data_IF_364857120918
#
_entry.id   IF_364857120918
#
_cell.length_a   1.000
_cell.length_b   1.000
_cell.length_c   1.000
_cell.angle_alpha   90.00
_cell.angle_beta   90.00
_cell.angle_gamma   90.00
#
_symmetry.space_group_name_H-M   'P 1'
#
loop_
_entity.id
_entity.type
_entity.pdbx_description
1 polymer ?
#
# COMPACT_ATOMS: atom_id res chain seq x y z
N UNK A 1 -2.75 5.01 10.65
CA UNK A 1 -3.66 5.30 8.83
C UNK A 1 -2.60 5.34 7.88
N UNK A 2 -1.70 6.43 8.02
CA UNK A 2 -0.33 6.58 7.22
C UNK A 2 -0.02 5.38 6.99
N UNK A 3 0.92 5.00 8.29
CA UNK A 3 1.59 3.61 8.00
C UNK A 3 0.47 2.41 7.48
N UNK A 4 -0.75 2.23 7.48
CA UNK A 4 -1.31 1.36 6.73
C UNK A 4 -1.51 1.24 5.74
N UNK A 5 -1.56 2.51 4.81
CA UNK A 5 -1.21 3.03 3.63
C UNK A 5 0.01 2.34 2.79
N UNK A 6 1.14 2.70 3.59
CA UNK A 6 2.06 2.55 3.00
C UNK A 6 3.00 0.81 3.38
N UNK A 7 2.04 0.63 4.29
CA UNK A 7 2.72 -1.05 4.40
C UNK A 7 1.35 -1.78 3.23
N UNK A 8 -0.08 -1.72 3.27
CA UNK A 8 -1.21 -1.90 2.15
C UNK A 8 -0.15 -2.00 0.75
N UNK A 9 0.01 -1.09 0.54
CA UNK A 9 0.82 -0.88 -0.42
C UNK A 9 1.67 -1.30 -1.26
N UNK A 10 2.87 -1.71 0.05
CA UNK A 10 3.78 -2.56 -0.24
C UNK A 10 3.73 -4.30 -0.07
N UNK A 11 2.31 -4.37 0.22
CA UNK A 11 1.75 -5.42 -0.01
C UNK A 11 1.21 -6.02 -1.24
N UNK A 12 0.71 -4.50 -2.12
CA UNK A 12 0.11 -4.54 -3.05
C UNK A 12 1.25 -5.02 -4.16
N UNK A 13 2.33 -4.11 -3.97
CA UNK A 13 3.54 -4.09 -5.16
C UNK A 13 4.31 -5.54 -4.91
N UNK A 14 4.76 -5.91 -3.59
CA UNK A 14 4.90 -7.24 -3.76
C UNK A 14 4.31 -8.08 -4.29
N UNK A 15 3.12 -8.51 -4.39
CA UNK A 15 1.52 -9.11 -4.83
C UNK A 15 1.88 -9.18 -6.67
N UNK A 16 2.39 -8.23 -7.11
CA UNK A 16 2.79 -7.39 -8.35
C UNK A 16 4.18 -8.10 -8.89
N UNK A 17 4.60 -8.66 -7.79
CA UNK A 17 5.99 -9.09 -8.27
C UNK A 17 7.14 -7.67 -8.33
N UNK A 18 6.57 -6.98 -7.95
CA UNK A 18 7.94 -5.76 -7.67
C UNK A 18 8.68 -6.37 -6.24
N UNK A 19 10.20 -5.96 -6.42
CA UNK A 19 11.19 -6.07 -5.64
C UNK A 19 11.84 -4.84 -5.36
N UNK A 20 11.83 -3.84 -5.94
CA UNK A 20 12.47 -3.10 -6.32
C UNK A 20 12.33 -1.91 -4.94
N UNK A 21 11.74 -1.27 -4.51
CA UNK A 21 10.98 -0.68 -3.65
C UNK A 21 11.46 -0.85 -1.96
N UNK A 22 12.21 0.12 -1.80
CA UNK A 22 12.75 0.31 -0.22
C UNK A 22 11.34 0.94 0.46
N UNK A 23 11.35 1.00 2.38
CA UNK A 23 10.74 1.37 3.20
C UNK A 23 10.40 3.06 2.85
N UNK A 24 11.74 3.78 2.16
CA UNK A 24 12.01 5.26 1.87
C UNK A 24 10.83 5.47 0.89
N UNK A 25 10.77 4.50 -0.14
CA UNK A 25 9.86 4.50 -1.30
C UNK A 25 8.59 5.06 -0.82
N UNK A 26 7.77 4.42 0.09
CA UNK A 26 6.49 4.31 0.24
C UNK A 26 6.05 5.10 1.49
N UNK A 27 7.21 5.69 2.39
CA UNK A 27 7.01 6.99 2.96
C UNK A 27 6.73 8.12 2.08
N UNK A 28 7.93 8.27 1.14
CA UNK A 28 7.62 9.55 0.40
C UNK A 28 6.35 9.50 -0.58
N UNK A 29 5.91 8.48 -0.59
CA UNK A 29 4.84 8.21 -1.43
C UNK A 29 3.50 8.74 -0.63
N UNK A 30 3.47 8.35 0.48
CA UNK A 30 2.41 8.81 1.53
C UNK A 30 2.44 10.19 1.92
N UNK A 31 3.64 10.91 1.85
CA UNK A 31 3.54 11.56 2.44
C UNK A 31 3.67 12.67 1.36
N UNK A 32 3.79 12.96 -0.38
CA UNK A 32 2.75 13.33 -0.97
C UNK A 32 1.63 13.37 -1.06
N UNK A 33 1.07 12.30 -0.65
CA UNK A 33 -0.37 12.25 -0.72
C UNK A 33 -0.99 13.01 0.39
N UNK A 34 -0.39 13.02 1.50
CA UNK A 34 -0.59 13.76 2.52
C UNK A 34 -1.06 15.43 1.79
N UNK A 35 0.70 15.89 1.75
CA UNK A 35 0.90 17.18 1.01
C UNK A 35 -0.50 17.57 -0.39
N UNK A 36 -0.84 16.99 -0.83
CA UNK A 36 -2.24 17.01 -2.15
C UNK A 36 -3.24 16.50 -1.20
N UNK A 37 -3.98 16.11 -0.22
CA UNK A 37 -5.11 16.49 0.65
C UNK A 37 -4.93 17.53 1.32
N UNK A 38 -4.17 17.92 1.81
CA UNK A 38 -3.77 19.44 2.48
C UNK A 38 -4.30 20.50 1.78
N UNK A 39 -3.59 20.59 0.65
CA UNK A 39 -3.33 21.24 -0.49
C UNK A 39 -4.96 21.47 -1.33
N UNK A 40 -5.62 20.53 -1.32
CA UNK A 40 -7.01 20.21 -1.62
C UNK A 40 -8.13 20.56 -0.57
N UNK A 41 -7.86 21.12 0.68
CA UNK A 41 -8.84 20.90 2.12
C UNK A 41 -9.24 19.68 2.23
N UNK A 42 -8.98 18.48 2.10
CA UNK A 42 -9.45 17.43 1.83
C UNK A 42 -8.82 16.97 3.60
N UNK A 43 -9.40 16.25 4.44
CA UNK A 43 -8.30 15.43 5.80
C UNK A 43 -7.74 14.52 5.07
N UNK A 44 -6.22 14.04 5.43
CA UNK A 44 -5.44 13.01 4.91
C UNK A 44 -6.13 11.84 5.32
N UNK A 45 -6.71 11.71 6.44
CA UNK A 45 -6.53 10.42 7.34
C UNK A 45 -8.15 10.21 6.28
N UNK A 46 -9.24 10.54 6.07
CA UNK A 46 -9.90 9.99 5.40
C UNK A 46 -9.90 9.66 3.82
N UNK A 47 -9.15 10.22 3.13
CA UNK A 47 -8.15 10.08 2.00
C UNK A 47 -7.59 8.41 2.10
N UNK A 48 -6.93 8.75 3.01
CA UNK A 48 -6.05 7.01 3.42
C UNK A 48 -6.91 6.06 3.93
N UNK A 49 -7.68 6.15 4.37
CA UNK A 49 -8.45 5.44 4.67
C UNK A 49 -9.76 5.00 3.70
N UNK A 50 -9.72 5.55 2.12
CA UNK A 50 -10.14 5.24 1.10
C UNK A 50 -9.52 4.34 0.26
N UNK A 51 -8.25 5.12 0.52
CA UNK A 51 -6.51 4.15 -0.71
C UNK A 51 -6.62 2.81 0.23
N UNK A 52 -6.55 2.33 1.67
CA UNK A 52 -6.56 1.48 1.87
C UNK A 52 -7.74 0.34 1.77
N UNK A 53 -8.61 0.52 1.35
CA UNK A 53 -9.93 -0.08 1.53
C UNK A 53 -9.92 0.09 -0.02
N UNK A 54 -9.45 0.59 -0.81
CA UNK A 54 -9.69 0.15 -2.73
C UNK A 54 -8.59 -0.74 -2.76
N UNK A 55 -7.24 -0.90 -1.88
CA UNK A 55 -5.83 -1.45 -1.85
C UNK A 55 -6.44 -2.95 -1.31
N UNK A 56 -7.36 -3.13 -0.42
CA UNK A 56 -7.69 -4.17 0.59
C UNK A 56 -8.73 -5.05 -0.73
N UNK A 57 -9.49 -4.06 -1.70
CA UNK A 57 -10.48 -4.75 -2.34
C UNK A 57 -9.37 -5.06 -3.59
N UNK A 58 -9.13 -4.26 -3.98
CA UNK A 58 -7.73 -4.96 -5.40
C UNK A 58 -6.83 -6.32 -4.95
N UNK A 59 -6.78 -6.59 -4.27
CA UNK A 59 -5.71 -7.66 -2.91
C UNK A 59 -6.63 -8.71 -2.94
N UNK A 60 -8.08 -8.34 -2.95
CA UNK A 60 -8.84 -9.67 -2.57
C UNK A 60 -9.61 -10.07 -3.88
N UNK A 61 -10.09 -8.79 -4.98
CA UNK A 61 -10.18 -9.66 -6.13
C UNK A 61 -9.61 -10.35 -7.17
N UNK A 62 -7.92 -9.96 -7.01
CA UNK A 62 -7.22 -10.53 -7.78
C UNK A 62 -5.92 -10.87 -7.06
N UNK A 63 -6.24 -12.09 -6.46
CA UNK A 63 -5.08 -12.46 -5.32
C UNK A 63 -4.45 -13.74 -5.94
N UNK A 64 -2.67 -12.93 -6.58
CA UNK A 64 -1.75 -13.61 -6.36
C UNK A 64 -1.48 -14.92 -5.66
N UNK A 65 -2.26 -15.93 -5.64
CA UNK A 65 -1.65 -17.05 -5.15
C UNK A 65 -0.19 -17.67 -4.49
N UNK A 66 0.07 -17.35 -6.12
CA UNK A 66 1.40 -17.93 -6.01
C UNK A 66 2.36 -17.32 -4.91
N UNK A 67 2.29 -15.93 -5.46
CA UNK A 67 3.17 -15.05 -4.94
C UNK A 67 2.99 -15.03 -3.07
N UNK A 68 1.68 -15.20 -3.05
CA UNK A 68 1.54 -15.00 -1.55
C UNK A 68 2.01 -16.08 -1.04
N UNK A 69 2.30 -17.52 -1.28
CA UNK A 69 1.99 -18.88 -0.79
C UNK A 69 4.13 -18.10 -0.68
N UNK A 70 4.58 -17.66 -1.77
CA UNK A 70 6.21 -17.29 -1.79
C UNK A 70 6.36 -16.68 -0.91
N UNK A 71 6.09 -15.34 -0.29
CA UNK A 71 6.16 -14.39 0.38
C UNK A 71 5.50 -14.97 1.65
N UNK A 72 4.38 -15.66 2.31
CA UNK A 72 4.68 -16.57 3.23
C UNK A 72 5.40 -17.88 3.64
N UNK A 73 6.11 -18.29 3.03
CA UNK A 73 7.28 -19.06 3.33
C UNK A 73 8.66 -18.50 2.98
N UNK A 74 9.26 -17.41 2.98
CA UNK A 74 10.15 -17.14 2.72
C UNK A 74 10.68 -16.89 4.43
N UNK A 75 10.01 -16.57 5.27
CA UNK A 75 10.26 -16.53 6.61
C UNK A 75 10.38 -17.53 7.41
N UNK A 76 9.90 -18.85 7.08
CA UNK A 76 10.15 -19.93 7.68
C UNK A 76 11.44 -20.88 7.07
#
# INVERSE_FOLDING_TARGET
>A
MEDDYAFALQILDQLNGVEEFDAAYYQQRSDRIGDIADRQGLEPEKVFAVLVDAIRIDIKEHPNQERLHYLLSKDT
#
